data_IF_339127148353
#
_entry.id   IF_339127148353
#
_cell.length_a   1.000
_cell.length_b   1.000
_cell.length_c   1.000
_cell.angle_alpha   90.00
_cell.angle_beta   90.00
_cell.angle_gamma   90.00
#
_symmetry.space_group_name_H-M   'P 1'
#
loop_
_entity.id
_entity.type
_entity.pdbx_description
1 polymer ?
#
# COMPACT_ATOMS: atom_id res chain seq x y z
N UNK A 1 50.83 0.34 -23.05
CA UNK A 1 49.54 0.52 -22.61
C UNK A 1 48.43 -0.54 -21.78
N UNK A 2 49.02 -1.20 -20.59
CA UNK A 2 48.33 -2.74 -20.28
C UNK A 2 46.71 -1.83 -19.85
N UNK A 3 46.02 -2.93 -21.03
CA UNK A 3 44.44 -2.52 -20.97
C UNK A 3 44.33 -2.69 -19.64
N UNK A 4 43.27 -1.97 -18.90
CA UNK A 4 42.96 -2.40 -17.51
C UNK A 4 42.25 -3.41 -17.34
N UNK A 5 42.48 -4.67 -16.96
CA UNK A 5 41.34 -5.57 -16.61
C UNK A 5 40.07 -5.12 -15.54
N UNK A 6 39.34 -5.51 -16.64
CA UNK A 6 37.53 -4.71 -15.93
C UNK A 6 36.45 -5.99 -16.46
N UNK A 7 35.61 -5.68 -15.96
CA UNK A 7 34.19 -6.67 -15.61
C UNK A 7 33.00 -5.99 -16.69
N UNK A 8 32.48 -6.84 -17.20
CA UNK A 8 31.22 -6.67 -17.97
C UNK A 8 29.92 -6.43 -16.98
N UNK A 9 29.36 -5.37 -16.79
CA UNK A 9 28.01 -5.64 -15.56
C UNK A 9 27.20 -5.77 -16.94
N UNK A 10 26.12 -6.81 -16.66
CA UNK A 10 24.66 -7.06 -17.33
C UNK A 10 23.77 -6.19 -16.22
N UNK A 11 23.20 -4.59 -16.38
CA UNK A 11 22.11 -4.26 -16.14
C UNK A 11 20.47 -4.93 -16.08
N UNK A 12 20.62 -6.26 -17.02
CA UNK A 12 19.23 -6.72 -16.92
C UNK A 12 19.41 -8.26 -16.34
N UNK A 13 20.79 -8.50 -15.96
CA UNK A 13 20.56 -9.65 -15.25
C UNK A 13 19.81 -9.75 -13.75
N UNK A 14 19.25 -11.06 -13.78
CA UNK A 14 18.59 -10.91 -12.57
C UNK A 14 18.56 -12.58 -12.23
N UNK A 15 18.19 -12.60 -10.92
CA UNK A 15 18.71 -13.36 -9.72
C UNK A 15 17.39 -14.36 -10.01
N UNK A 16 17.61 -15.64 -9.70
CA UNK A 16 16.97 -16.66 -9.87
C UNK A 16 15.85 -16.02 -8.25
N UNK A 17 14.26 -16.57 -8.07
CA UNK A 17 13.31 -16.49 -7.02
C UNK A 17 14.23 -16.89 -6.03
N UNK A 18 14.44 -17.83 -6.15
CA UNK A 18 15.07 -18.98 -4.38
C UNK A 18 16.39 -18.40 -3.86
N UNK A 19 16.86 -17.19 -4.93
CA UNK A 19 18.58 -16.90 -4.11
C UNK A 19 18.05 -14.85 -3.89
N UNK A 20 18.71 -15.00 -2.92
CA UNK A 20 19.04 -13.56 -1.85
C UNK A 20 20.34 -12.82 -3.09
N UNK A 21 21.31 -13.56 -3.85
CA UNK A 21 22.26 -13.47 -3.78
C UNK A 21 22.47 -14.20 -5.45
N UNK A 22 23.25 -13.79 -6.79
CA UNK A 22 24.02 -14.52 -6.90
C UNK A 22 25.97 -13.79 -7.50
N UNK A 23 26.77 -14.82 -7.95
CA UNK A 23 28.20 -14.12 -7.93
C UNK A 23 28.02 -14.42 -9.91
N UNK A 24 28.81 -13.85 -10.61
CA UNK A 24 28.94 -14.29 -12.04
C UNK A 24 30.19 -13.58 -12.45
N UNK A 25 30.89 -13.92 -13.38
CA UNK A 25 32.12 -14.04 -14.45
C UNK A 25 31.88 -13.00 -15.26
N UNK A 26 31.92 -11.90 -14.76
CA UNK A 26 32.24 -10.34 -15.62
C UNK A 26 33.27 -10.42 -17.14
N UNK A 27 34.35 -10.88 -17.24
CA UNK A 27 35.71 -11.26 -17.63
C UNK A 27 35.69 -12.66 -18.28
N UNK A 28 37.20 -12.59 -18.52
CA UNK A 28 37.88 -14.36 -19.04
C UNK A 28 38.59 -14.58 -17.73
N UNK A 29 38.81 -14.10 -17.11
CA UNK A 29 40.09 -14.26 -15.89
C UNK A 29 38.78 -14.59 -14.35
N UNK A 30 38.87 -15.37 -13.94
CA UNK A 30 38.85 -15.73 -12.20
C UNK A 30 38.81 -15.02 -11.56
N UNK A 31 39.54 -13.92 -11.75
CA UNK A 31 39.32 -12.71 -10.77
C UNK A 31 38.62 -11.70 -10.71
N UNK A 32 37.99 -11.80 -12.31
CA UNK A 32 36.99 -10.81 -12.61
C UNK A 32 35.07 -11.06 -11.87
N UNK A 33 35.46 -11.73 -10.69
CA UNK A 33 33.84 -11.98 -10.34
C UNK A 33 33.42 -10.66 -9.91
N UNK A 34 31.90 -10.72 -10.23
CA UNK A 34 31.09 -9.44 -9.97
C UNK A 34 29.61 -10.63 -8.82
N UNK A 35 29.75 -9.69 -7.96
CA UNK A 35 28.29 -10.72 -7.29
C UNK A 35 27.55 -9.12 -6.67
N UNK A 36 26.10 -9.84 -7.19
CA UNK A 36 25.03 -9.39 -7.84
C UNK A 36 23.65 -10.18 -6.37
N UNK A 37 23.26 -8.88 -5.40
CA UNK A 37 22.38 -8.95 -4.77
C UNK A 37 20.72 -8.00 -4.86
N UNK A 38 20.08 -8.85 -4.64
CA UNK A 38 18.16 -8.22 -4.78
C UNK A 38 18.08 -7.72 -3.71
N UNK A 39 17.61 -6.59 -3.51
CA UNK A 39 16.51 -5.84 -2.30
C UNK A 39 15.33 -5.16 -2.96
N UNK A 40 14.42 -5.07 -2.14
CA UNK A 40 13.29 -4.46 -2.19
C UNK A 40 13.84 -3.46 -1.28
N UNK A 41 13.78 -2.20 -2.04
CA UNK A 41 14.46 -0.90 -2.03
C UNK A 41 14.09 0.33 -2.13
N UNK A 42 12.68 1.25 -1.94
CA UNK A 42 12.75 1.07 -0.29
C UNK A 42 11.87 0.12 -0.09
N UNK A 43 11.92 -0.52 1.80
CA UNK A 43 10.89 -1.70 2.10
C UNK A 43 9.48 -1.64 1.60
N UNK A 44 9.10 -2.48 0.69
CA UNK A 44 7.13 -2.68 0.22
C UNK A 44 6.72 -1.10 -0.17
N UNK A 45 7.88 -0.91 -0.99
CA UNK A 45 7.43 0.14 -2.39
C UNK A 45 7.29 -0.20 -3.76
N UNK A 46 7.73 -1.61 -4.23
CA UNK A 46 7.33 -2.25 -5.44
C UNK A 46 8.55 -2.21 -6.56
N UNK A 47 9.45 -1.82 -5.74
CA UNK A 47 10.94 -1.47 -6.78
C UNK A 47 11.99 -2.39 -5.35
N UNK A 48 12.71 -3.02 -6.50
CA UNK A 48 13.59 -3.64 -7.10
C UNK A 48 14.98 -2.83 -7.13
N UNK A 49 16.11 -2.95 -6.12
CA UNK A 49 17.66 -2.74 -6.41
C UNK A 49 18.00 -3.60 -6.58
N UNK A 50 19.07 -4.05 -7.13
CA UNK A 50 19.98 -4.77 -8.00
C UNK A 50 21.39 -3.85 -7.68
N UNK A 51 22.23 -4.71 -6.61
CA UNK A 51 23.27 -4.05 -6.61
C UNK A 51 24.76 -4.59 -7.07
N UNK A 52 25.83 -4.69 -7.54
CA UNK A 52 26.74 -5.00 -8.36
C UNK A 52 27.98 -4.15 -7.47
N UNK A 53 28.71 -5.77 -6.54
CA UNK A 53 30.07 -5.41 -5.92
C UNK A 53 31.26 -6.29 -6.71
N UNK A 54 32.45 -6.20 -6.07
CA UNK A 54 33.50 -6.87 -6.21
C UNK A 54 32.95 -7.94 -5.72
N UNK A 55 33.27 -9.26 -6.09
CA UNK A 55 33.08 -10.87 -5.46
C UNK A 55 34.62 -11.35 -4.57
N UNK A 56 35.33 -10.43 -4.87
CA UNK A 56 36.25 -10.28 -4.32
C UNK A 56 36.62 -9.63 -3.34
N UNK A 57 36.78 -9.71 -1.59
CA UNK A 57 36.32 -9.14 -0.57
C UNK A 57 38.14 -8.32 -0.10
N UNK A 58 39.23 -8.85 -1.05
CA UNK A 58 41.15 -8.51 -1.15
C UNK A 58 40.89 -7.36 -1.53
N UNK A 59 40.22 -7.01 -2.41
CA UNK A 59 40.95 -5.53 -3.35
C UNK A 59 39.91 -4.34 -2.36
N UNK A 60 39.43 -4.56 -1.39
CA UNK A 60 39.05 -3.48 -0.50
C UNK A 60 36.92 -3.24 -1.33
N UNK A 61 36.92 -4.18 -1.66
CA UNK A 61 35.64 -3.86 -2.60
C UNK A 61 35.31 -3.21 -3.81
N UNK A 62 36.66 -2.59 -4.67
CA UNK A 62 36.69 -1.39 -5.32
C UNK A 62 37.02 -3.13 -6.68
N UNK A 63 36.44 -2.45 -8.21
CA UNK A 63 36.46 -3.39 -9.34
C UNK A 63 36.57 -2.08 -9.97
N UNK A 64 37.11 -2.57 -11.89
CA UNK A 64 36.93 -1.78 -12.76
C UNK A 64 35.62 -2.24 -13.65
N UNK A 65 35.03 -1.36 -14.14
CA UNK A 65 33.92 -1.70 -15.69
C UNK A 65 34.32 -1.30 -16.83
N UNK A 66 34.60 -2.43 -17.29
CA UNK A 66 34.93 -2.49 -18.70
C UNK A 66 33.71 -1.97 -19.58
N UNK A 67 32.65 -3.12 -19.37
CA UNK A 67 31.28 -2.59 -20.27
C UNK A 67 30.33 -2.86 -19.10
N UNK A 68 29.35 -1.98 -19.63
CA UNK A 68 27.84 -1.91 -19.17
C UNK A 68 26.77 -2.51 -20.63
N UNK A 69 26.37 -3.63 -19.99
CA UNK A 69 25.80 -4.06 -21.29
C UNK A 69 23.86 -3.94 -20.48
N UNK A 70 22.66 -3.47 -21.63
CA UNK A 70 21.66 -3.19 -21.69
C UNK A 70 20.81 -3.73 -22.92
N UNK A 71 19.62 -4.25 -22.66
CA UNK A 71 18.96 -4.73 -24.24
C UNK A 71 19.17 -6.08 -24.65
N UNK A 72 18.15 -6.18 -25.43
CA UNK A 72 18.08 -7.45 -26.44
C UNK A 72 19.72 -7.45 -27.24
N UNK A 73 20.51 -8.51 -26.84
CA UNK A 73 21.57 -8.58 -27.42
C UNK A 73 23.01 -7.76 -26.49
N UNK A 74 22.51 -7.61 -25.54
CA UNK A 74 23.93 -6.86 -24.45
C UNK A 74 24.51 -5.50 -24.82
N UNK A 75 23.87 -4.57 -25.45
CA UNK A 75 24.29 -3.43 -26.24
C UNK A 75 25.41 -2.69 -25.12
N UNK A 76 26.44 -2.28 -25.23
CA UNK A 76 27.20 -1.51 -24.25
C UNK A 76 26.59 -0.04 -24.33
N UNK A 77 25.94 0.43 -23.06
CA UNK A 77 25.84 1.53 -22.37
C UNK A 77 26.55 2.81 -22.00
N UNK A 78 27.55 2.89 -23.39
CA UNK A 78 28.19 4.09 -22.56
C UNK A 78 28.03 5.50 -21.31
N UNK A 79 26.90 5.86 -21.76
CA UNK A 79 26.29 6.50 -20.67
C UNK A 79 26.43 6.64 -19.37
N UNK A 80 26.14 5.20 -18.93
CA UNK A 80 26.36 4.84 -17.15
C UNK A 80 28.00 4.04 -17.17
N UNK A 81 28.72 3.98 -17.81
CA UNK A 81 30.10 3.08 -17.73
C UNK A 81 31.07 3.76 -16.71
N UNK A 82 31.28 3.52 -15.50
CA UNK A 82 32.39 4.25 -14.91
C UNK A 82 33.63 4.23 -15.46
N UNK A 83 34.28 5.72 -15.60
CA UNK A 83 36.00 5.71 -15.86
C UNK A 83 36.46 5.37 -15.08
N UNK A 84 36.39 5.02 -13.61
CA UNK A 84 37.15 4.92 -12.70
C UNK A 84 37.13 3.88 -11.80
N UNK A 85 37.71 3.20 -10.82
CA UNK A 85 37.37 1.87 -9.77
C UNK A 85 36.24 2.47 -9.32
N UNK A 86 35.13 1.41 -8.84
CA UNK A 86 34.14 1.40 -8.24
C UNK A 86 33.41 0.43 -7.16
N UNK A 87 33.12 0.99 -6.08
CA UNK A 87 32.54 0.01 -4.91
C UNK A 87 31.76 -0.65 -5.30
N UNK A 88 30.41 -0.10 -5.84
CA UNK A 88 29.22 -0.39 -6.23
C UNK A 88 28.41 0.04 -7.85
N UNK A 89 27.74 -0.38 -8.42
CA UNK A 89 26.78 -0.17 -9.16
C UNK A 89 25.43 -0.85 -8.92
N UNK A 90 24.56 -0.17 -8.92
CA UNK A 90 23.56 -0.50 -8.21
C UNK A 90 22.05 0.03 -9.62
N UNK A 91 21.11 -0.55 -9.56
CA UNK A 91 20.42 -0.35 -10.74
C UNK A 91 18.43 -0.51 -10.15
N UNK A 92 17.58 0.65 -10.31
CA UNK A 92 16.72 0.39 -9.60
C UNK A 92 15.07 -0.20 -10.47
N UNK A 93 14.46 -1.01 -10.38
CA UNK A 93 13.44 -1.37 -11.13
C UNK A 93 12.08 -1.61 -10.86
N UNK A 94 11.03 -1.33 -11.21
CA UNK A 94 9.55 -1.58 -11.14
C UNK A 94 9.20 -3.34 -10.69
N UNK A 95 8.65 -3.18 -9.56
CA UNK A 95 8.34 -5.07 -9.24
C UNK A 95 7.61 -5.78 -10.49
N UNK A 96 6.81 -4.83 -11.14
CA UNK A 96 5.94 -5.72 -12.02
C UNK A 96 6.84 -5.73 -13.61
N UNK A 97 8.23 -5.45 -13.71
CA UNK A 97 9.05 -5.62 -14.35
C UNK A 97 9.90 -6.79 -14.24
N UNK A 98 9.40 -7.63 -14.52
CA UNK A 98 9.76 -9.25 -14.62
C UNK A 98 10.86 -9.29 -15.39
N UNK A 99 11.17 -8.84 -16.58
CA UNK A 99 12.30 -8.82 -17.27
C UNK A 99 13.69 -7.73 -17.22
N UNK A 100 13.03 -6.86 -16.27
CA UNK A 100 14.07 -5.54 -16.42
C UNK A 100 14.44 -4.83 -17.87
N UNK A 101 13.09 -4.87 -18.45
CA UNK A 101 13.22 -4.54 -19.32
C UNK A 101 13.63 -2.59 -19.81
N UNK A 102 13.02 -2.30 -18.37
CA UNK A 102 12.98 -0.85 -17.99
C UNK A 102 13.75 -0.55 -16.92
N UNK A 103 15.09 -0.38 -16.54
CA UNK A 103 15.32 0.83 -15.34
C UNK A 103 15.38 1.66 -14.93
N UNK A 104 15.16 1.92 -13.95
CA UNK A 104 14.71 3.79 -13.72
C UNK A 104 15.73 4.85 -13.60
N UNK A 105 16.63 3.81 -12.54
CA UNK A 105 18.01 4.68 -11.88
C UNK A 105 19.03 3.86 -12.57
N UNK A 106 19.94 4.47 -12.58
CA UNK A 106 21.82 3.67 -11.74
C UNK A 106 22.02 4.14 -10.89
N UNK A 107 22.51 4.11 -9.73
CA UNK A 107 23.67 4.92 -8.77
C UNK A 107 25.07 3.76 -9.43
N UNK A 108 26.32 4.79 -8.74
CA UNK A 108 27.65 4.68 -8.85
C UNK A 108 28.12 4.97 -7.85
N UNK A 109 28.85 4.08 -6.72
CA UNK A 109 29.50 4.37 -5.61
C UNK A 109 31.14 4.03 -6.07
N UNK A 110 31.64 5.25 -6.28
CA UNK A 110 33.13 5.52 -6.95
C UNK A 110 34.44 5.28 -5.44
N UNK A 111 35.01 5.00 -5.63
CA UNK A 111 36.12 5.05 -4.95
C UNK A 111 36.36 6.48 -4.05
N UNK A 112 36.45 7.53 -4.12
CA UNK A 112 36.43 8.29 -3.57
C UNK A 112 35.34 8.67 -2.48
N UNK A 113 34.44 7.43 -2.64
CA UNK A 113 33.12 7.81 -1.98
C UNK A 113 32.22 8.60 -2.42
N UNK A 114 32.51 9.36 -3.72
CA UNK A 114 31.30 10.23 -4.76
C UNK A 114 30.31 9.05 -5.07
N UNK A 115 29.09 10.01 -5.31
CA UNK A 115 27.65 9.58 -6.26
C UNK A 115 27.77 9.77 -7.39
N UNK A 116 27.74 9.34 -8.52
CA UNK A 116 27.12 9.50 -9.38
C UNK A 116 25.52 8.28 -10.01
N UNK A 117 24.41 9.77 -10.44
CA UNK A 117 23.73 8.98 -11.18
C UNK A 117 22.85 9.07 -12.26
N UNK A 118 22.25 8.51 -12.94
CA UNK A 118 21.79 8.27 -14.04
C UNK A 118 20.24 7.98 -14.15
N UNK A 119 19.28 8.95 -15.07
CA UNK A 119 18.06 8.46 -14.93
C UNK A 119 17.57 7.68 -16.15
N UNK A 120 16.99 6.79 -16.27
CA UNK A 120 16.39 6.72 -17.47
C UNK A 120 15.71 7.42 -18.43
N UNK A 121 15.66 7.41 -19.69
CA UNK A 121 15.10 8.08 -20.83
C UNK A 121 13.74 7.20 -21.25
N UNK A 122 14.02 5.84 -20.45
CA UNK A 122 12.55 4.65 -21.11
C UNK A 122 13.00 4.21 -22.28
N UNK A 123 13.70 4.27 -23.45
CA UNK A 123 14.39 3.92 -24.63
C UNK A 123 15.83 3.18 -24.79
N UNK A 124 16.03 3.33 -23.25
CA UNK A 124 17.86 2.59 -23.29
C UNK A 124 18.93 3.15 -23.25
N UNK A 125 18.47 4.72 -23.47
CA UNK A 125 19.74 5.78 -22.90
C UNK A 125 19.06 6.30 -21.95
N UNK A 126 20.28 7.38 -21.10
CA UNK A 126 20.20 7.77 -20.01
C UNK A 126 20.79 9.28 -20.34
N UNK A 127 20.24 9.75 -18.89
CA UNK A 127 20.84 11.54 -18.67
C UNK A 127 21.46 11.29 -17.23
N UNK A 128 22.37 12.11 -17.16
CA UNK A 128 23.23 12.28 -16.01
C UNK A 128 21.78 13.24 -15.12
N UNK A 129 21.93 12.66 -13.38
CA UNK A 129 20.61 13.03 -12.61
C UNK A 129 21.69 14.11 -12.07
N UNK A 130 22.04 15.62 -12.13
CA UNK A 130 22.18 16.36 -11.32
C UNK A 130 21.25 16.87 -10.44
N UNK A 131 21.85 17.15 -8.92
CA UNK A 131 20.90 16.93 -7.93
C UNK A 131 21.49 18.59 -7.34
N UNK A 132 22.23 19.75 -8.30
CA UNK A 132 22.27 20.51 -7.96
C UNK A 132 23.90 20.38 -6.73
N UNK A 133 23.90 21.53 -6.04
CA UNK A 133 24.91 21.67 -4.91
C UNK A 133 25.39 20.55 -4.38
N UNK A 134 24.40 19.27 -4.11
CA UNK A 134 24.55 17.85 -3.88
C UNK A 134 24.48 16.79 -5.20
N UNK A 135 25.73 17.28 -6.01
CA UNK A 135 25.60 16.35 -7.11
C UNK A 135 26.32 14.86 -6.44
N UNK A 136 27.32 14.99 -5.60
CA UNK A 136 27.90 13.78 -5.11
C UNK A 136 27.69 13.00 -3.59
N UNK A 137 26.29 13.44 -3.43
CA UNK A 137 26.03 13.14 -1.72
C UNK A 137 25.47 11.92 -2.40
N UNK A 138 25.31 11.00 -1.69
CA UNK A 138 24.28 9.81 -1.72
C UNK A 138 22.18 10.07 -1.62
N UNK A 139 21.68 9.98 -2.70
CA UNK A 139 20.37 9.86 -2.88
C UNK A 139 19.88 8.96 -1.91
N UNK A 140 19.17 9.19 -0.48
CA UNK A 140 19.36 8.66 0.50
C UNK A 140 17.32 9.29 0.72
N UNK A 141 16.71 8.40 1.34
CA UNK A 141 15.42 8.84 2.02
C UNK A 141 14.60 9.24 1.28
N UNK A 142 13.39 10.25 1.85
CA UNK A 142 12.73 10.82 0.59
C UNK A 142 13.18 11.57 -0.17
N UNK A 143 14.46 11.73 -0.77
CA UNK A 143 14.95 12.07 -1.98
C UNK A 143 14.92 11.16 -3.42
N UNK A 144 15.77 10.10 -2.62
CA UNK A 144 15.83 8.84 -3.44
C UNK A 144 14.50 8.18 -3.53
N UNK A 145 13.58 8.36 -3.02
CA UNK A 145 11.94 8.01 -2.82
C UNK A 145 11.05 8.64 -3.85
N UNK A 146 11.13 9.98 -3.69
CA UNK A 146 10.81 10.82 -4.79
C UNK A 146 10.65 10.71 -5.78
N UNK A 147 12.27 10.55 -6.25
CA UNK A 147 12.98 10.43 -7.50
C UNK A 147 12.84 9.25 -8.30
N UNK A 148 12.31 7.89 -7.67
CA UNK A 148 11.82 6.62 -8.12
C UNK A 148 10.46 6.89 -7.98
N UNK A 149 9.74 7.59 -7.76
CA UNK A 149 8.13 7.57 -7.75
C UNK A 149 7.55 8.57 -8.80
N UNK A 150 8.74 9.51 -9.11
CA UNK A 150 8.59 10.23 -9.93
C UNK A 150 9.23 9.49 -12.14
N UNK A 151 10.00 8.52 -11.59
CA UNK A 151 10.69 7.64 -12.78
C UNK A 151 9.40 6.86 -13.16
N UNK A 152 8.87 6.19 -11.88
CA UNK A 152 7.44 5.44 -12.26
C UNK A 152 6.56 5.95 -12.70
N UNK A 153 5.88 7.23 -12.46
CA UNK A 153 4.55 8.02 -12.81
C UNK A 153 5.10 8.36 -14.63
N UNK A 154 6.73 8.55 -14.76
CA UNK A 154 6.79 9.40 -16.34
C UNK A 154 6.99 7.75 -17.04
N UNK A 155 7.77 6.67 -16.59
CA UNK A 155 7.75 5.40 -17.71
C UNK A 155 6.74 4.08 -17.52
N UNK A 156 6.35 4.09 -16.16
CA UNK A 156 5.42 3.75 -16.01
C UNK A 156 3.68 3.33 -15.91
N UNK A 157 3.69 4.62 -15.66
CA UNK A 157 1.87 5.41 -15.94
C UNK A 157 2.02 5.21 -14.35
N UNK A 158 2.66 4.68 -13.31
CA UNK A 158 2.14 4.40 -12.38
C UNK A 158 2.08 5.80 -11.18
N UNK A 159 1.21 5.35 -10.25
CA UNK A 159 0.75 6.56 -9.36
C UNK A 159 1.13 6.00 -8.20
N UNK A 160 2.08 6.82 -7.06
CA UNK A 160 1.92 6.61 -5.49
C UNK A 160 0.82 7.57 -4.68
N UNK A 161 -0.36 6.73 -4.22
CA UNK A 161 -1.53 7.44 -3.30
C UNK A 161 -0.52 8.27 -2.22
N UNK A 162 -0.09 9.52 -1.76
CA UNK A 162 0.46 9.93 -0.63
C UNK A 162 -0.83 10.48 0.39
N UNK A 163 -1.01 10.00 1.27
CA UNK A 163 -2.19 10.32 2.26
C UNK A 163 -1.40 10.98 3.64
N UNK A 164 -0.13 11.39 3.60
CA UNK A 164 0.18 12.17 4.39
C UNK A 164 -0.81 13.61 4.63
N UNK A 165 -1.12 13.70 5.81
CA UNK A 165 -2.41 14.39 5.92
C UNK A 165 -1.47 15.77 5.84
N UNK A 166 -2.51 17.02 5.24
CA UNK A 166 -2.27 18.41 4.81
C UNK A 166 -1.00 18.67 3.63
N UNK A 167 -0.62 17.61 3.06
CA UNK A 167 0.11 17.51 1.76
C UNK A 167 -0.58 18.06 0.84
N UNK A 168 -1.66 17.27 0.40
CA UNK A 168 -2.73 18.02 -0.46
C UNK A 168 -4.41 18.09 0.31
N UNK A 169 -4.83 19.58 -0.21
CA UNK A 169 -6.26 19.95 0.66
C UNK A 169 -7.25 19.77 -0.69
N UNK A 170 -8.61 19.80 -0.12
CA UNK A 170 -9.34 19.89 -1.19
C UNK A 170 -9.18 20.58 -2.39
N UNK A 171 -9.63 19.98 -3.70
CA UNK A 171 -9.48 20.62 -4.89
C UNK A 171 -8.01 20.67 -5.39
N UNK A 172 -6.69 19.94 -4.46
CA UNK A 172 -5.58 19.52 -4.97
C UNK A 172 -5.39 18.39 -6.05
N UNK A 173 -4.73 18.21 -7.21
CA UNK A 173 -4.06 16.92 -7.44
C UNK A 173 -2.93 16.86 -7.77
N UNK A 174 -2.20 15.58 -8.08
CA UNK A 174 -0.82 15.53 -7.90
C UNK A 174 -0.68 13.99 -8.88
N UNK A 175 0.41 13.88 -9.25
CA UNK A 175 1.19 12.83 -9.73
C UNK A 175 2.79 12.69 -9.54
N UNK A 176 3.28 13.52 -10.63
CA UNK A 176 4.83 13.82 -10.78
C UNK A 176 5.12 14.62 -11.69
N UNK A 177 5.85 15.95 -11.49
CA UNK A 177 6.48 17.12 -12.11
C UNK A 177 6.45 17.02 -13.14
N UNK A 178 5.81 15.95 -14.05
CA UNK A 178 6.32 16.03 -15.52
C UNK A 178 4.61 16.43 -15.67
N UNK A 179 3.74 16.11 -15.20
CA UNK A 179 2.23 16.21 -15.32
C UNK A 179 1.67 17.55 -14.56
N UNK A 180 1.99 18.67 -14.28
CA UNK A 180 1.92 20.03 -14.20
C UNK A 180 0.41 20.87 -14.55
N UNK A 181 0.65 20.55 -15.77
CA UNK A 181 -0.32 21.53 -16.95
C UNK A 181 -1.88 20.47 -17.18
N UNK A 182 -2.13 20.48 -15.57
CA UNK A 182 -3.52 19.53 -15.68
C UNK A 182 -3.90 18.19 -15.40
N UNK A 183 -2.61 17.50 -16.07
CA UNK A 183 -2.19 15.93 -16.53
C UNK A 183 -2.11 15.35 -15.04
N UNK A 184 -2.43 15.83 -13.96
CA UNK A 184 -2.34 15.61 -12.85
C UNK A 184 -3.61 14.44 -12.60
N UNK A 185 -2.62 13.10 -11.97
CA UNK A 185 -3.94 12.36 -12.12
C UNK A 185 -4.26 11.33 -11.09
N UNK A 186 -4.47 12.01 -9.88
CA UNK A 186 -4.49 11.77 -8.23
C UNK A 186 -5.50 13.11 -8.06
N UNK A 187 -7.04 12.80 -7.78
CA UNK A 187 -7.45 14.24 -7.64
C UNK A 187 -7.61 13.68 -5.91
N UNK A 188 -7.91 15.09 -4.97
CA UNK A 188 -8.36 14.75 -3.21
C UNK A 188 -9.11 15.58 -3.46
N UNK A 189 -10.52 15.06 -2.47
CA UNK A 189 -11.49 16.09 -2.07
C UNK A 189 -11.63 15.67 -0.53
N UNK A 190 -12.28 16.57 0.01
CA UNK A 190 -12.60 16.23 1.35
C UNK A 190 -14.33 16.06 1.64
N UNK A 191 -14.29 14.86 2.09
CA UNK A 191 -16.20 14.66 1.94
C UNK A 191 -16.12 13.87 3.90
N UNK A 192 -17.62 14.04 4.25
CA UNK A 192 -17.93 13.45 5.47
C UNK A 192 -18.94 11.95 5.52
N UNK A 193 -18.61 10.94 6.63
CA UNK A 193 -19.81 10.34 6.55
C UNK A 193 -20.71 11.04 7.41
N UNK A 194 -22.43 10.64 7.25
CA UNK A 194 -23.04 11.42 8.18
C UNK A 194 -22.83 13.11 8.32
N UNK A 195 -22.38 13.36 7.40
CA UNK A 195 -22.20 14.46 7.66
C UNK A 195 -20.79 15.16 9.14
N UNK A 196 -20.43 14.05 9.89
CA UNK A 196 -19.90 14.00 11.44
C UNK A 196 -18.25 13.58 11.23
N UNK A 197 -18.07 12.50 10.25
CA UNK A 197 -16.71 12.24 10.14
C UNK A 197 -16.24 12.20 9.03
N UNK A 198 -15.01 13.26 8.63
CA UNK A 198 -14.02 13.75 7.34
C UNK A 198 -13.33 12.52 7.70
N UNK A 199 -13.10 12.29 5.70
CA UNK A 199 -12.44 11.72 4.88
C UNK A 199 -11.79 12.39 3.89
N UNK A 200 -10.45 12.05 3.51
CA UNK A 200 -10.16 12.61 2.23
C UNK A 200 -9.70 10.85 0.87
N UNK A 201 -10.54 11.90 0.16
CA UNK A 201 -10.80 10.77 -0.96
C UNK A 201 -10.11 10.99 -2.01
N UNK A 202 -9.17 10.20 -2.23
CA UNK A 202 -7.99 9.84 -2.95
C UNK A 202 -8.84 9.43 -4.74
N UNK A 203 -8.42 9.53 -5.40
CA UNK A 203 -9.00 9.32 -6.86
C UNK A 203 -8.33 9.25 -8.16
N UNK A 204 -7.77 8.19 -8.74
CA UNK A 204 -6.97 7.94 -9.88
C UNK A 204 -7.85 7.52 -10.86
N UNK A 205 -7.84 8.47 -11.84
CA UNK A 205 -8.48 8.66 -13.00
C UNK A 205 -7.80 7.77 -14.18
N UNK A 206 -8.40 7.29 -15.11
CA UNK A 206 -7.90 6.76 -16.70
C UNK A 206 -7.03 5.64 -16.71
N UNK A 207 -6.68 5.50 -17.41
CA UNK A 207 -5.70 4.14 -17.56
C UNK A 207 -4.35 4.05 -16.30
N UNK A 208 -4.29 5.17 -15.51
CA UNK A 208 -3.10 4.70 -14.59
C UNK A 208 -3.34 3.41 -13.53
N UNK A 209 -2.25 3.39 -13.20
CA UNK A 209 -2.19 1.83 -12.16
C UNK A 209 -1.29 2.78 -10.52
N UNK A 210 -2.09 1.92 -9.78
CA UNK A 210 -1.78 2.38 -8.09
C UNK A 210 -0.71 1.37 -8.02
N UNK A 211 0.96 1.57 -7.87
CA UNK A 211 1.61 1.59 -7.96
C UNK A 211 2.22 1.00 -6.29
N UNK A 212 1.14 2.22 -5.03
CA UNK A 212 1.46 2.02 -3.55
C UNK A 212 0.91 3.32 -3.11
N UNK A 213 0.46 2.79 -2.09
CA UNK A 213 -0.50 3.65 -0.46
C UNK A 213 1.24 4.35 0.34
N UNK A 214 0.75 5.79 0.54
CA UNK A 214 2.02 6.13 1.60
C UNK A 214 1.11 7.17 2.34
N UNK A 215 2.37 7.14 3.51
CA UNK A 215 2.19 8.24 4.41
C UNK A 215 3.59 8.47 5.34
N UNK A 216 3.42 10.17 5.90
CA UNK A 216 4.74 9.85 6.43
C UNK A 216 4.31 10.76 7.96
N UNK A 217 5.07 9.63 8.76
CA UNK A 217 4.90 9.75 10.12
C UNK A 217 4.59 11.30 10.57
N UNK A 218 3.83 11.58 11.72
CA UNK A 218 4.16 12.80 12.07
C UNK A 218 3.79 14.13 11.06
N UNK A 219 3.66 13.65 9.74
CA UNK A 219 3.74 14.41 8.60
C UNK A 219 5.01 15.41 8.68
N UNK A 220 6.28 14.55 9.05
CA UNK A 220 7.49 14.76 8.89
C UNK A 220 8.24 14.08 7.72
N UNK A 221 9.26 14.83 6.92
CA UNK A 221 9.93 14.26 5.73
C UNK A 221 10.87 12.50 5.88
N UNK A 222 10.77 12.65 7.21
CA UNK A 222 11.48 11.40 7.53
C UNK A 222 11.62 9.86 7.62
N UNK A 223 10.26 9.77 8.11
CA UNK A 223 9.03 8.75 8.36
C UNK A 223 8.54 7.93 7.21
N UNK A 224 8.85 8.10 5.96
CA UNK A 224 7.74 7.70 5.16
C UNK A 224 7.67 6.27 5.51
N UNK A 225 6.11 5.92 5.92
CA UNK A 225 5.88 4.56 5.77
C UNK A 225 5.10 4.10 4.24
N UNK A 226 5.43 2.81 3.79
CA UNK A 226 4.50 2.49 2.81
C UNK A 226 3.50 1.33 3.13
N UNK A 227 2.06 1.05 2.67
CA UNK A 227 1.24 0.31 2.94
C UNK A 227 1.06 -0.44 2.45
N UNK A 228 1.19 -1.88 2.91
CA UNK A 228 0.87 -3.28 2.66
C UNK A 228 -0.37 -3.78 2.25
N UNK A 229 -1.32 -3.81 1.55
CA UNK A 229 -2.98 -4.32 1.70
C UNK A 229 -2.74 -5.78 1.67
N UNK A 230 -3.01 -6.41 2.93
CA UNK A 230 -3.24 -7.79 3.13
C UNK A 230 -4.52 -8.32 2.26
N UNK A 231 -4.18 -9.54 1.20
CA UNK A 231 -4.64 -10.14 0.33
C UNK A 231 -4.39 -9.58 -0.74
N UNK A 232 -3.69 -8.30 -1.41
CA UNK A 232 -3.51 -7.56 -2.54
C UNK A 232 -2.12 -7.13 -2.90
N UNK A 233 -1.63 -6.91 -3.69
CA UNK A 233 -0.36 -6.84 -4.14
C UNK A 233 -0.64 -5.33 -5.84
N UNK A 234 0.54 -4.63 -5.11
CA UNK A 234 0.46 -3.60 -6.11
C UNK A 234 1.62 -3.83 -7.72
N UNK A 235 1.18 -3.43 -8.67
CA UNK A 235 0.27 -2.19 -9.04
C UNK A 235 -1.27 -2.52 -9.16
N UNK A 236 -2.40 -1.96 -8.90
CA UNK A 236 -3.49 -1.98 -8.77
C UNK A 236 -4.13 -1.55 -10.21
N UNK A 237 -4.68 -1.73 -11.08
CA UNK A 237 -5.13 -1.28 -12.37
C UNK A 237 -6.28 -0.39 -11.93
N UNK A 238 -6.07 0.89 -12.19
CA UNK A 238 -7.51 1.70 -12.16
C UNK A 238 -8.31 1.66 -13.67
N UNK A 239 -9.47 2.81 -12.80
CA UNK A 239 -9.85 3.59 -12.11
C UNK A 239 -9.49 3.07 -10.44
N UNK A 240 -9.40 3.70 -9.53
CA UNK A 240 -9.70 3.38 -8.56
C UNK A 240 -9.88 4.59 -7.69
N UNK A 241 -10.39 4.44 -6.47
CA UNK A 241 -10.23 5.68 -5.08
C UNK A 241 -9.95 4.92 -4.25
N UNK A 242 -9.21 5.74 -2.98
CA UNK A 242 -8.73 5.39 -1.31
C UNK A 242 -9.22 6.30 -0.44
N UNK A 243 -10.25 6.15 0.27
CA UNK A 243 -10.92 7.19 1.02
C UNK A 243 -10.21 6.66 2.30
N UNK A 244 -9.68 8.08 3.07
CA UNK A 244 -8.71 8.00 4.13
C UNK A 244 -8.83 8.20 5.15
N UNK A 245 -9.22 7.89 6.34
CA UNK A 245 -9.80 8.72 7.95
C UNK A 245 -8.56 8.43 8.64
N UNK A 246 -8.69 9.62 9.72
CA UNK A 246 -8.03 10.34 10.71
C UNK A 246 -8.58 10.94 11.90
N UNK A 247 -7.51 10.26 12.96
CA UNK A 247 -8.06 10.91 14.13
C UNK A 247 -7.56 12.15 14.63
N UNK A 248 -6.37 12.45 15.41
CA UNK A 248 -6.03 13.40 15.56
C UNK A 248 -4.64 14.19 15.32
N UNK A 249 -4.01 13.02 14.38
CA UNK A 249 -2.66 13.17 14.03
C UNK A 249 -2.66 13.45 12.47
N UNK A 250 -1.28 13.30 11.91
CA UNK A 250 -1.34 13.03 10.58
C UNK A 250 -1.18 11.93 10.17
N UNK A 251 -1.66 10.74 10.83
CA UNK A 251 -1.67 9.48 10.14
C UNK A 251 -3.00 9.23 9.44
N UNK A 252 -2.70 8.73 8.93
CA UNK A 252 -4.35 7.58 8.32
C UNK A 252 -4.19 6.39 9.14
N UNK A 253 -5.45 6.29 9.91
CA UNK A 253 -5.65 4.94 11.17
C UNK A 253 -6.40 4.08 10.10
N UNK A 254 -7.02 4.41 9.38
CA UNK A 254 -8.61 3.65 8.67
C UNK A 254 -8.72 3.94 7.19
N UNK A 255 -8.71 2.99 6.08
CA UNK A 255 -8.84 3.26 4.56
C UNK A 255 -9.78 2.60 3.93
N UNK A 256 -10.40 3.24 3.25
CA UNK A 256 -11.51 2.19 2.04
C UNK A 256 -10.84 2.16 0.77
N UNK A 257 -10.35 1.06 -0.03
CA UNK A 257 -10.27 1.09 -1.41
C UNK A 257 -11.09 0.56 -2.06
N UNK A 258 -11.53 1.64 -3.28
CA UNK A 258 -12.59 1.25 -3.80
C UNK A 258 -12.53 0.71 -5.47
N UNK A 259 -13.57 0.54 -6.42
CA UNK A 259 -12.66 -0.47 -7.94
C UNK A 259 -11.20 -1.01 -8.00
N UNK A 260 -10.61 -0.94 -8.95
CA UNK A 260 -9.19 -1.39 -9.41
C UNK A 260 -9.62 -2.59 -10.25
N UNK A 261 -8.16 -3.51 -10.32
CA UNK A 261 -8.36 -4.84 -11.00
C UNK A 261 -7.27 -5.15 -10.88
N UNK A 262 -7.52 -6.42 -9.91
CA UNK A 262 -8.96 -6.87 -9.53
C UNK A 262 -9.40 -6.18 -8.52
N UNK A 263 -10.50 -6.11 -8.22
CA UNK A 263 -11.67 -5.62 -7.72
C UNK A 263 -11.44 -5.73 -5.98
N UNK A 264 -11.24 -4.56 -5.48
CA UNK A 264 -10.80 -4.64 -4.11
C UNK A 264 -12.06 -4.52 -3.16
N UNK A 265 -12.38 -2.89 -3.30
CA UNK A 265 -13.72 -2.97 -2.35
C UNK A 265 -13.78 -3.19 -1.14
N UNK A 266 -12.84 -2.70 -0.35
CA UNK A 266 -12.42 -3.41 1.05
C UNK A 266 -12.03 -1.98 1.75
N UNK A 267 -12.39 -2.67 3.08
CA UNK A 267 -11.76 -1.66 4.27
C UNK A 267 -10.28 -2.27 4.75
N UNK A 268 -9.53 -1.52 5.23
CA UNK A 268 -8.03 -2.00 5.86
C UNK A 268 -8.11 -0.94 6.87
N UNK A 269 -7.09 -1.14 7.85
CA UNK A 269 -7.17 -0.55 9.13
C UNK A 269 -4.92 -0.91 9.33
N UNK A 270 -4.93 -0.03 9.93
CA UNK A 270 -3.43 0.17 10.38
C UNK A 270 -3.33 -0.78 11.54
N UNK A 271 -2.27 -1.86 11.46
CA UNK A 271 -1.33 -2.77 12.11
C UNK A 271 -0.81 -2.28 13.24
N UNK A 272 -1.27 -3.43 14.39
CA UNK A 272 -0.55 -2.90 15.71
C UNK A 272 0.90 -2.85 15.43
N UNK A 273 1.57 -3.70 14.90
CA UNK A 273 3.16 -3.79 14.68
C UNK A 273 3.53 -2.89 13.86
N UNK A 274 4.57 -2.03 14.02
CA UNK A 274 5.20 -0.76 12.54
C UNK A 274 4.30 -0.69 11.41
N UNK A 275 3.17 -0.71 11.90
CA UNK A 275 2.21 0.19 10.75
C UNK A 275 2.49 -0.09 9.47
N UNK A 276 3.07 -1.25 8.44
CA UNK A 276 3.45 -1.16 7.25
C UNK A 276 2.30 -2.09 6.74
N UNK A 277 2.01 -3.11 7.70
CA UNK A 277 0.90 -4.13 7.09
C UNK A 277 -0.32 -3.69 7.72
N UNK A 278 -1.05 -3.48 6.49
CA UNK A 278 -2.83 -2.95 6.73
C UNK A 278 -3.43 -4.40 6.33
N UNK A 279 -4.62 -4.42 7.76
CA UNK A 279 -5.14 -5.91 7.60
C UNK A 279 -6.69 -5.40 7.41
N UNK A 280 -7.70 -6.11 6.36
CA UNK A 280 -8.82 -5.86 5.84
C UNK A 280 -9.87 -6.02 7.30
N UNK A 281 -10.63 -4.99 7.27
CA UNK A 281 -11.29 -5.36 8.64
C UNK A 281 -12.71 -5.42 8.60
N UNK A 282 -13.38 -5.79 9.64
CA UNK A 282 -14.88 -6.31 9.70
C UNK A 282 -15.62 -6.25 9.17
N UNK A 283 -16.00 -7.64 9.27
CA UNK A 283 -17.59 -8.40 8.83
C UNK A 283 -19.15 -6.92 8.67
N UNK A 284 -18.57 -6.25 9.37
CA UNK A 284 -20.16 -5.40 9.63
C UNK A 284 -20.10 -3.86 8.55
N UNK A 285 -18.72 -3.98 7.97
CA UNK A 285 -18.49 -2.69 6.68
C UNK A 285 -18.33 -3.00 5.43
N UNK A 286 -18.22 -4.27 5.50
CA UNK A 286 -17.25 -5.06 4.12
C UNK A 286 -18.17 -4.45 2.87
N UNK A 287 -19.17 -4.51 3.05
CA UNK A 287 -20.09 -3.90 1.86
C UNK A 287 -20.31 -2.96 1.94
N UNK A 288 -20.05 -1.87 2.72
CA UNK A 288 -20.73 -0.40 2.72
C UNK A 288 -19.30 0.48 2.78
N UNK A 289 -19.24 0.99 1.67
CA UNK A 289 -18.98 2.52 1.52
C UNK A 289 -19.02 3.40 2.04
N UNK A 290 -17.90 4.19 2.33
CA UNK A 290 -17.62 5.83 3.05
C UNK A 290 -18.67 6.59 2.67
N UNK A 291 -19.42 7.00 1.19
CA UNK A 291 -20.08 7.43 0.71
C UNK A 291 -21.41 7.09 0.83
N UNK A 292 -21.69 5.52 1.47
CA UNK A 292 -22.83 5.25 1.32
C UNK A 292 -23.71 5.59 2.65
N UNK A 293 -22.92 5.25 3.65
CA UNK A 293 -23.13 5.64 5.18
C UNK A 293 -23.15 7.20 5.22
N UNK A 294 -24.82 7.25 4.84
CA UNK A 294 -25.47 8.96 4.97
C UNK A 294 -26.11 9.60 6.38
N UNK A 295 -26.46 8.21 7.13
CA UNK A 295 -27.24 8.86 8.25
C UNK A 295 -26.72 8.38 9.67
N UNK A 296 -26.94 9.11 11.12
CA UNK A 296 -26.34 8.36 12.02
C UNK A 296 -27.45 7.18 12.54
N UNK A 297 -26.79 6.14 12.55
CA UNK A 297 -27.58 4.76 13.01
C UNK A 297 -28.07 3.71 12.01
N UNK A 298 -27.42 3.49 11.03
CA UNK A 298 -27.67 2.63 9.90
C UNK A 298 -26.69 1.59 10.59
N UNK A 299 -26.39 0.98 11.55
CA UNK A 299 -25.49 0.23 11.81
C UNK A 299 -24.14 0.61 11.48
N UNK A 300 -23.99 0.56 10.18
CA UNK A 300 -22.74 0.92 9.86
C UNK A 300 -21.73 1.93 10.60
N UNK A 301 -22.96 3.21 10.65
CA UNK A 301 -22.22 4.14 11.28
C UNK A 301 -21.47 4.25 12.49
N UNK A 302 -22.25 3.24 13.28
CA UNK A 302 -22.05 3.04 14.65
C UNK A 302 -20.16 1.72 14.46
N UNK A 303 -20.78 1.09 13.34
CA UNK A 303 -19.78 0.45 13.25
C UNK A 303 -18.44 0.85 13.30
N UNK A 304 -18.46 2.21 12.18
CA UNK A 304 -17.15 2.38 11.84
C UNK A 304 -16.55 3.25 12.79
N UNK A 305 -17.47 4.03 13.49
CA UNK A 305 -17.30 4.76 14.99
C UNK A 305 -16.91 3.78 16.03
N UNK A 306 -17.29 2.78 16.07
CA UNK A 306 -16.36 1.66 16.93
C UNK A 306 -14.47 1.29 16.16
N UNK A 307 -14.48 1.15 15.49
CA UNK A 307 -13.11 0.94 14.47
C UNK A 307 -12.07 2.15 14.80
N UNK A 308 -12.95 3.28 14.92
CA UNK A 308 -12.05 4.79 14.67
C UNK A 308 -11.99 4.68 16.43
N UNK A 309 -12.69 4.27 17.22
CA UNK A 309 -12.45 4.80 18.41
C UNK A 309 -11.31 3.85 19.31
N UNK A 310 -11.31 2.35 18.36
CA UNK A 310 -10.14 1.87 18.66
C UNK A 310 -8.53 2.28 18.67
N UNK A 311 -8.87 3.19 17.60
CA UNK A 311 -7.72 4.03 17.52
C UNK A 311 -7.44 5.46 18.36
N UNK A 312 -8.28 5.85 19.50
CA UNK A 312 -8.05 6.50 20.06
C UNK A 312 -8.99 7.74 19.46
N UNK A 313 -9.56 7.33 18.42
CA UNK A 313 -10.72 8.85 17.51
C UNK A 313 -11.80 9.09 18.64
N UNK A 314 -11.77 10.68 19.11
CA UNK A 314 -13.38 11.19 19.49
C UNK A 314 -14.63 10.94 19.18
N UNK A 315 -15.10 10.30 17.81
CA UNK A 315 -16.59 10.11 17.82
C UNK A 315 -16.45 9.52 18.42
N UNK A 316 -18.27 9.71 18.77
CA UNK A 316 -19.50 9.74 19.71
C UNK A 316 -20.33 8.70 17.92
N UNK A 317 -20.79 7.20 18.89
CA UNK A 317 -22.24 6.87 18.24
C UNK A 317 -23.43 7.88 18.36
N UNK A 318 -24.43 7.42 17.60
CA UNK A 318 -25.41 8.69 17.72
C UNK A 318 -26.41 8.45 19.12
N UNK A 319 -26.50 9.64 18.89
CA UNK A 319 -27.68 9.69 20.45
C UNK A 319 -28.75 8.73 19.96
N UNK A 320 -29.35 7.60 20.68
CA UNK A 320 -30.28 6.95 20.91
C UNK A 320 -31.63 7.60 20.78
N UNK A 321 -32.11 7.85 19.67
CA UNK A 321 -33.46 8.68 19.51
C UNK A 321 -34.03 8.35 20.87
N UNK A 322 -34.78 9.17 21.67
CA UNK A 322 -35.37 9.20 22.22
C UNK A 322 -36.26 8.37 22.20
N UNK A 323 -36.39 7.63 22.92
CA UNK A 323 -37.75 6.68 22.68
C UNK A 323 -39.22 7.55 22.21
N UNK A 324 -39.80 7.84 21.32
CA UNK A 324 -40.98 8.72 20.96
C UNK A 324 -41.98 8.85 22.61
N UNK A 325 -41.70 10.09 23.07
CA UNK A 325 -42.51 10.26 24.54
C UNK A 325 -43.47 9.47 24.32
N UNK A 326 -43.98 8.59 25.31
CA UNK A 326 -45.29 7.75 25.25
C UNK A 326 -46.26 8.61 25.03
N UNK A 327 -47.37 8.19 24.53
CA UNK A 327 -48.32 9.07 24.14
C UNK A 327 -49.51 9.16 24.60
N UNK A 328 -49.74 10.57 24.69
CA UNK A 328 -50.50 11.46 25.85
C UNK A 328 -51.49 10.46 26.61
N UNK A 329 -51.83 10.51 27.52
CA UNK A 329 -52.49 9.74 28.11
C UNK A 329 -53.77 9.55 27.52
N UNK A 330 -54.57 9.15 26.87
CA UNK A 330 -56.17 8.93 26.95
C UNK A 330 -56.44 10.16 27.50
N UNK A 331 -57.87 10.68 26.38
CA UNK A 331 -58.63 11.77 27.49
C UNK A 331 -59.16 10.97 27.94
N UNK A 332 -59.83 11.52 29.63
CA UNK A 332 -60.57 11.04 30.70
C UNK A 332 -61.60 10.66 29.54
N UNK A 333 -62.10 9.53 29.77
CA UNK A 333 -63.76 8.65 29.31
C UNK A 333 -64.50 9.81 29.74
N UNK A 334 -64.89 10.59 29.14
CA UNK A 334 -66.06 11.15 29.38
C UNK A 334 -67.63 9.96 30.36
N UNK A 335 -67.54 10.42 31.52
CA UNK A 335 -67.84 9.44 32.55
C UNK A 335 -68.61 8.38 32.37
N UNK A 336 -68.70 7.20 31.97
CA UNK A 336 -69.58 6.52 31.79
C UNK A 336 -69.99 5.80 33.05
N UNK A 337 -71.25 5.99 33.14
CA UNK A 337 -72.24 5.47 34.22
C UNK A 337 -71.66 3.79 34.82
N UNK A 338 -71.48 3.86 36.20
CA UNK A 338 -70.97 2.41 36.39
C UNK A 338 -72.10 1.23 36.01
N UNK A 339 -71.64 0.03 36.03
CA UNK A 339 -72.53 -1.30 36.01
C UNK A 339 -72.33 -1.72 37.63
N UNK A 340 -73.26 -2.25 38.03
CA UNK A 340 -73.34 -2.81 38.98
C UNK A 340 -73.00 -4.03 39.43
N UNK A 341 -72.12 -3.99 40.31
CA UNK A 341 -71.69 -5.85 40.62
C UNK A 341 -72.20 -6.90 40.95
N UNK A 342 -71.75 -7.63 40.84
CA UNK A 342 -72.22 -9.08 40.81
C UNK A 342 -70.94 -9.84 41.07
N UNK A 343 -70.91 -10.60 42.51
CA UNK A 343 -70.31 -11.42 42.93
C UNK A 343 -70.21 -12.61 42.58
N UNK A 344 -69.64 -13.56 42.14
CA UNK A 344 -69.50 -15.02 41.96
C UNK A 344 -68.54 -15.95 42.38
N UNK A 345 -68.29 -16.66 42.97
CA UNK A 345 -67.47 -17.45 43.66
C UNK A 345 -67.61 -18.92 42.73
N UNK A 346 -66.14 -19.27 42.81
CA UNK A 346 -65.81 -20.85 41.85
C UNK A 346 -64.44 -21.23 41.63
N UNK A 347 -64.06 -22.05 42.87
CA UNK A 347 -63.21 -22.69 43.04
C UNK A 347 -62.61 -24.11 42.06
N UNK A 348 -61.76 -23.90 41.59
CA UNK A 348 -61.50 -25.56 40.74
C UNK A 348 -59.83 -25.55 40.44
N UNK A 349 -58.72 -26.19 41.60
CA UNK A 349 -57.69 -26.81 40.64
C UNK A 349 -57.54 -28.49 40.68
N UNK A 350 -57.36 -29.53 40.06
CA UNK A 350 -56.37 -29.61 39.06
C UNK A 350 -56.34 -30.28 38.11
N UNK A 351 -55.44 -30.63 37.07
CA UNK A 351 -54.60 -31.88 36.27
C UNK A 351 -54.35 -32.66 35.10
N UNK A 352 -53.55 -32.99 35.84
CA UNK A 352 -53.06 -33.52 33.87
C UNK A 352 -52.01 -33.40 32.63
N UNK A 353 -51.14 -33.68 32.44
CA UNK A 353 -50.24 -34.58 31.57
C UNK A 353 -49.88 -34.03 30.23
N UNK A 354 -48.94 -35.12 30.40
CA UNK A 354 -48.30 -34.78 28.55
C UNK A 354 -46.91 -33.82 28.06
N UNK A 355 -46.22 -33.97 27.48
CA UNK A 355 -45.66 -35.35 26.96
C UNK A 355 -44.15 -34.70 26.55
N UNK A 356 -43.29 -35.87 26.53
CA UNK A 356 -41.79 -36.00 26.06
C UNK A 356 -41.65 -36.04 24.80
N UNK A 357 -40.52 -35.92 24.29
CA UNK A 357 -39.78 -36.12 23.18
C UNK A 357 -39.88 -35.23 21.83
N UNK A 358 -38.23 -35.20 21.12
CA UNK A 358 -37.07 -35.96 21.07
C UNK A 358 -36.30 -35.18 20.92
N UNK A 359 -34.89 -36.38 21.62
CA UNK A 359 -33.26 -35.23 21.02
C UNK A 359 -33.08 -35.49 19.71
N UNK A 360 -32.29 -34.76 19.67
CA UNK A 360 -31.36 -34.43 18.31
C UNK A 360 -30.53 -35.66 18.50
N UNK A 361 -30.05 -35.92 16.76
CA UNK A 361 -28.78 -36.69 17.02
C UNK A 361 -27.46 -36.15 16.98
N UNK A 362 -26.17 -36.84 17.50
CA UNK A 362 -24.79 -36.52 17.55
C UNK A 362 -24.59 -36.74 16.11
N UNK A 363 -23.59 -35.68 15.97
CA UNK A 363 -22.48 -35.53 14.61
C UNK A 363 -21.51 -36.62 14.68
N UNK A 364 -21.56 -37.19 13.93
CA UNK A 364 -20.33 -38.45 13.53
C UNK A 364 -19.06 -38.11 13.18
N UNK A 365 -18.55 -39.03 13.43
CA UNK A 365 -16.61 -38.78 13.35
C UNK A 365 -16.27 -39.06 11.74
N UNK A 366 -16.17 -38.03 10.33
CA UNK A 366 -16.02 -38.08 9.59
C UNK A 366 -14.54 -38.54 8.90
N UNK A 367 -14.29 -39.68 8.50
CA UNK A 367 -12.55 -40.17 8.59
C UNK A 367 -11.98 -39.45 6.96
N UNK A 368 -10.72 -39.50 6.92
CA UNK A 368 -9.88 -39.74 5.90
C UNK A 368 -10.12 -39.57 4.86
N UNK A 369 -9.02 -39.14 4.13
CA UNK A 369 -8.60 -39.33 2.71
C UNK A 369 -8.16 -38.40 1.74
N UNK A 370 -7.21 -37.97 1.11
CA UNK A 370 -6.84 -37.69 -0.67
C UNK A 370 -5.87 -36.75 -0.61
N UNK A 371 -4.64 -36.97 -0.43
CA UNK A 371 -3.70 -35.82 -0.90
C UNK A 371 -2.99 -36.86 -2.14
N UNK A 372 -3.00 -36.17 -3.20
CA UNK A 372 -2.29 -36.52 -4.28
C UNK A 372 -0.72 -35.70 -4.48
N UNK A 373 0.38 -36.61 -4.71
CA UNK A 373 1.54 -36.41 -5.02
C UNK A 373 1.31 -35.91 -6.24
N UNK A 374 2.16 -34.96 -6.50
CA UNK A 374 3.15 -34.59 -7.88
C UNK A 374 3.80 -33.86 -7.76
#
# INVERSE_FOLDING_TARGET
>A
MIPLLGVIIDIQRNIPPEQGSITYYGGPLDENKVKLTKAEFPLNSGLWKFTHTSADETSGGLFNVKEVKYGHGGSDINDVRPQEPIKSLSVWYHSGDKHHNQPLLVEIWEKEGNYKYHETKGNGSWNPHSNGSQDNQRLEGKALEQKLDNLNCKHYKLVNIDLTRNRYRTGNKYCCDKHDTGKKRVSVREEKVANTIPYFKHHIGGESELSGIKYNEDGQSSGRRNITLSGHEFPIKGPLSVYAFYCTDNDPVLIYVKEGSPVVNKWFKKGNTGGYTWTETLEGLRNTMPDKIKTCGDGNFDQLVKELKDFGCGYSTCPQQQPPPPPPPPPPLPGGGGPVGKDGEGSGDPDASGVEGPTGPAPGPGSVEGEPQA
#
